data_IF_169532815318
#
_entry.id   IF_169532815318
#
_cell.length_a   1.000
_cell.length_b   1.000
_cell.length_c   1.000
_cell.angle_alpha   90.00
_cell.angle_beta   90.00
_cell.angle_gamma   90.00
#
_symmetry.space_group_name_H-M   'P 1'
#
loop_
_entity.id
_entity.type
_entity.pdbx_description
1 polymer ?
#
# COMPACT_ATOMS: atom_id res chain seq x y z
N UNK A 1 18.36 28.37 49.68
CA UNK A 1 17.18 29.26 49.93
C UNK A 1 16.22 27.87 49.93
N UNK A 2 15.29 28.12 51.27
CA UNK A 2 14.23 27.28 51.79
C UNK A 2 12.82 27.98 51.30
N UNK A 3 11.82 27.30 50.91
CA UNK A 3 10.62 27.94 50.94
C UNK A 3 9.61 27.31 49.87
N UNK A 4 8.32 26.40 50.40
CA UNK A 4 7.95 26.32 51.49
C UNK A 4 6.32 25.27 51.54
N UNK A 5 6.22 24.83 52.41
CA UNK A 5 5.19 23.70 52.42
C UNK A 5 3.89 24.42 52.65
N UNK A 6 2.68 24.03 52.85
CA UNK A 6 1.21 24.32 53.08
C UNK A 6 0.19 24.79 51.07
N UNK A 7 -0.72 23.82 51.25
CA UNK A 7 -1.84 22.85 51.90
C UNK A 7 -2.67 22.93 50.66
N UNK A 8 -3.64 21.46 50.88
CA UNK A 8 -4.78 21.25 50.58
C UNK A 8 -5.57 20.77 51.50
N UNK A 9 -6.50 21.06 52.23
CA UNK A 9 -6.79 19.67 53.34
C UNK A 9 -8.66 20.09 52.76
N UNK A 10 -9.43 18.90 52.38
CA UNK A 10 -10.92 18.27 52.66
C UNK A 10 -11.87 18.97 51.97
N UNK A 11 -12.28 18.06 51.45
CA UNK A 11 -13.56 17.89 50.37
C UNK A 11 -13.92 17.03 51.10
N UNK A 12 -15.13 16.43 51.92
CA UNK A 12 -15.54 15.53 52.55
C UNK A 12 -17.12 15.45 51.62
N UNK A 13 -17.26 13.48 51.46
CA UNK A 13 -18.89 13.06 51.57
C UNK A 13 -20.01 13.53 50.70
N UNK A 14 -20.58 12.97 49.51
CA UNK A 14 -21.67 12.69 49.77
C UNK A 14 -21.86 11.29 48.66
N UNK A 15 -21.85 10.33 49.54
CA UNK A 15 -21.98 9.04 48.48
C UNK A 15 -23.36 8.13 48.88
N UNK A 16 -23.99 8.88 47.95
CA UNK A 16 -25.73 8.33 47.90
C UNK A 16 -25.91 6.82 46.75
N UNK A 17 -25.82 5.88 47.75
CA UNK A 17 -25.76 4.53 47.76
C UNK A 17 -27.11 4.35 45.85
N UNK A 18 -26.62 4.39 44.86
CA UNK A 18 -27.76 3.99 43.97
C UNK A 18 -27.56 2.52 43.86
N UNK A 19 -28.02 1.68 44.67
CA UNK A 19 -28.07 0.69 43.90
C UNK A 19 -29.13 0.05 42.76
N UNK A 20 -27.81 -0.19 41.53
CA UNK A 20 -28.31 -0.42 40.21
C UNK A 20 -28.52 -1.62 40.43
N UNK A 21 -30.22 -1.69 40.00
CA UNK A 21 -30.81 -3.23 39.70
C UNK A 21 -30.21 -3.65 39.04
N UNK A 22 -29.56 -4.62 38.90
CA UNK A 22 -28.39 -5.95 38.11
C UNK A 22 -29.46 -5.91 36.48
N UNK A 23 -29.10 -5.11 35.73
CA UNK A 23 -29.55 -4.61 33.83
C UNK A 23 -29.65 -6.62 33.66
N UNK A 24 -30.47 -7.25 33.70
CA UNK A 24 -29.99 -8.83 33.07
C UNK A 24 -29.67 -8.68 32.16
N UNK A 25 -28.14 -8.27 31.58
CA UNK A 25 -27.91 -8.59 30.40
C UNK A 25 -27.89 -10.33 30.19
N UNK A 26 -28.81 -10.32 29.05
CA UNK A 26 -29.11 -11.43 27.92
C UNK A 26 -27.60 -11.44 27.50
N UNK A 27 -26.45 -12.39 28.33
CA UNK A 27 -25.51 -12.94 27.93
C UNK A 27 -25.92 -13.80 26.22
N UNK A 28 -25.98 -12.98 25.53
CA UNK A 28 -25.62 -13.32 23.83
C UNK A 28 -25.09 -14.37 23.47
N UNK A 29 -25.08 -15.60 23.72
CA UNK A 29 -24.83 -16.57 23.50
C UNK A 29 -24.00 -16.65 22.34
N UNK A 30 -22.87 -17.21 21.85
CA UNK A 30 -21.86 -17.22 20.98
C UNK A 30 -21.34 -15.83 19.89
N UNK A 31 -20.17 -15.63 20.81
CA UNK A 31 -19.25 -14.27 20.57
C UNK A 31 -18.63 -15.02 18.17
N UNK A 32 -19.52 -14.53 17.48
CA UNK A 32 -19.79 -15.02 16.32
C UNK A 32 -18.13 -13.53 16.18
N UNK A 33 -17.29 -14.00 16.61
CA UNK A 33 -15.82 -13.59 15.64
C UNK A 33 -15.87 -13.77 14.62
N UNK A 34 -16.05 -12.88 13.63
CA UNK A 34 -15.56 -12.33 12.53
C UNK A 34 -14.12 -12.98 11.90
N UNK A 35 -14.51 -13.73 11.06
CA UNK A 35 -12.82 -13.97 10.67
C UNK A 35 -12.35 -13.22 9.77
N UNK A 36 -10.82 -12.52 9.86
CA UNK A 36 -10.37 -11.94 9.13
C UNK A 36 -10.00 -12.23 7.87
N UNK A 37 -9.72 -13.65 7.57
CA UNK A 37 -9.75 -14.12 6.42
C UNK A 37 -10.80 -14.77 5.70
N UNK A 38 -10.71 -14.30 4.64
CA UNK A 38 -12.53 -14.77 3.30
C UNK A 38 -12.33 -16.83 4.00
N UNK A 39 -13.28 -17.83 4.16
CA UNK A 39 -13.80 -18.99 4.58
C UNK A 39 -13.03 -19.98 2.97
N UNK A 40 -12.08 -20.34 3.69
CA UNK A 40 -11.50 -21.80 2.43
C UNK A 40 -11.74 -22.05 1.26
N UNK A 41 -13.43 -22.69 1.67
CA UNK A 41 -14.39 -22.75 0.17
C UNK A 41 -14.59 -21.71 -0.87
N UNK A 42 -14.43 -20.46 0.07
CA UNK A 42 -14.66 -19.38 -1.04
C UNK A 42 -13.84 -19.07 -1.62
N UNK A 43 -12.41 -18.80 -1.01
CA UNK A 43 -10.99 -19.12 -1.68
C UNK A 43 -10.96 -19.88 -2.78
N UNK A 44 -11.17 -21.49 -2.64
CA UNK A 44 -11.05 -22.27 -3.76
C UNK A 44 -12.20 -21.85 -5.10
N UNK A 45 -13.27 -21.79 -4.54
CA UNK A 45 -14.53 -21.28 -5.39
C UNK A 45 -14.02 -19.98 -7.00
N UNK A 46 -13.19 -19.16 -5.87
CA UNK A 46 -12.57 -18.20 -7.15
C UNK A 46 -11.34 -18.41 -7.77
N UNK A 47 -10.44 -19.60 -6.73
CA UNK A 47 -9.26 -19.94 -8.01
C UNK A 47 -10.19 -20.86 -9.27
N UNK A 48 -10.84 -21.62 -8.65
CA UNK A 48 -11.66 -22.17 -9.69
C UNK A 48 -12.61 -21.79 -11.27
N UNK A 49 -13.12 -20.32 -10.46
CA UNK A 49 -13.44 -19.21 -11.87
C UNK A 49 -12.15 -18.79 -12.62
N UNK A 50 -10.74 -18.70 -12.16
CA UNK A 50 -10.25 -18.34 -13.05
C UNK A 50 -10.22 -19.32 -14.44
N UNK A 51 -10.31 -18.32 -14.93
CA UNK A 51 -11.09 -18.80 -17.01
C UNK A 51 -9.93 -20.06 -17.08
N UNK A 52 -9.85 -21.31 -17.53
CA UNK A 52 -8.79 -22.53 -17.30
C UNK A 52 -8.19 -21.75 -18.50
N UNK A 53 -6.64 -21.08 -18.33
CA UNK A 53 -6.09 -20.99 -19.26
C UNK A 53 -6.30 -21.09 -20.81
N UNK A 54 -6.95 -20.34 -21.36
CA UNK A 54 -7.03 -21.28 -23.22
C UNK A 54 -5.85 -21.12 -23.05
N UNK A 55 -5.75 -22.50 -23.68
CA UNK A 55 -4.35 -23.43 -24.19
C UNK A 55 -3.92 -22.11 -25.03
N UNK A 56 -2.40 -21.32 -24.99
CA UNK A 56 -2.33 -20.53 -25.20
C UNK A 56 -1.99 -20.78 -26.76
N UNK A 57 -3.04 -20.74 -28.00
CA UNK A 57 -2.87 -20.91 -28.98
C UNK A 57 -1.98 -19.95 -29.64
N UNK A 58 -0.72 -20.84 -30.00
CA UNK A 58 0.29 -20.16 -30.76
C UNK A 58 0.00 -19.44 -31.98
N UNK A 59 0.05 -17.89 -31.41
CA UNK A 59 -0.76 -16.44 -31.65
C UNK A 59 0.21 -16.91 -33.41
N UNK A 60 1.75 -17.24 -33.23
CA UNK A 60 2.52 -17.28 -34.15
C UNK A 60 1.64 -17.91 -35.73
N UNK A 61 0.83 -18.77 -35.47
CA UNK A 61 0.55 -19.48 -36.71
C UNK A 61 -1.11 -18.67 -36.93
N UNK A 62 -1.74 -18.11 -36.31
CA UNK A 62 -3.16 -17.17 -36.30
C UNK A 62 -3.31 -16.52 -37.71
N UNK A 63 -3.35 -16.64 -38.74
CA UNK A 63 -3.97 -15.70 -39.87
C UNK A 63 -4.10 -13.93 -39.29
N UNK A 64 -4.65 -12.92 -39.80
CA UNK A 64 -4.66 -11.57 -39.84
C UNK A 64 -6.66 -11.83 -39.45
N UNK A 65 -7.30 -12.39 -40.05
CA UNK A 65 -8.72 -12.92 -40.17
C UNK A 65 -9.36 -13.83 -38.50
N UNK A 66 -8.29 -14.57 -38.16
CA UNK A 66 -8.50 -15.41 -36.37
C UNK A 66 -7.84 -14.47 -35.32
N UNK A 67 -7.04 -13.57 -35.87
CA UNK A 67 -6.61 -12.99 -34.77
C UNK A 67 -7.28 -11.51 -34.06
N UNK A 68 -8.30 -11.12 -35.44
CA UNK A 68 -8.94 -10.42 -35.29
C UNK A 68 -10.42 -10.75 -34.52
N UNK A 69 -11.19 -11.96 -34.70
CA UNK A 69 -11.80 -12.91 -33.67
C UNK A 69 -11.10 -13.10 -32.50
N UNK A 70 -10.18 -13.11 -32.12
CA UNK A 70 -9.56 -13.63 -30.45
C UNK A 70 -9.40 -12.23 -30.22
N UNK A 71 -9.60 -11.03 -30.74
CA UNK A 71 -9.41 -9.51 -30.43
C UNK A 71 -7.55 -8.89 -30.13
N UNK A 72 -7.07 -10.05 -31.18
CA UNK A 72 -5.58 -9.50 -30.93
C UNK A 72 -5.08 -8.81 -32.03
N UNK A 73 -3.84 -7.81 -31.71
CA UNK A 73 -3.34 -7.49 -32.71
C UNK A 73 -3.10 -7.56 -34.23
N UNK A 74 -3.45 -7.27 -35.18
CA UNK A 74 -2.99 -7.25 -36.44
C UNK A 74 -1.22 -7.41 -36.78
N UNK A 75 -1.28 -9.01 -37.60
CA UNK A 75 0.26 -8.54 -37.58
C UNK A 75 0.79 -8.21 -38.97
N UNK A 76 1.89 -6.97 -39.03
CA UNK A 76 2.27 -6.80 -40.13
C UNK A 76 2.33 -7.16 -41.25
N UNK A 77 1.92 -6.36 -42.51
CA UNK A 77 1.92 -7.26 -43.58
C UNK A 77 3.09 -7.83 -44.11
N UNK A 78 3.36 -9.26 -44.10
CA UNK A 78 4.72 -9.71 -44.53
C UNK A 78 5.15 -9.47 -46.08
N UNK A 79 5.52 -7.95 -46.59
CA UNK A 79 6.12 -8.46 -47.82
C UNK A 79 6.73 -9.26 -48.36
N UNK A 80 5.72 -10.01 -48.78
CA UNK A 80 6.99 -11.35 -49.86
C UNK A 80 7.73 -10.14 -50.93
N UNK A 81 8.77 -10.84 -50.84
CA UNK A 81 10.31 -9.97 -51.79
C UNK A 81 10.02 -11.00 -53.17
N UNK A 82 9.11 -10.30 -53.56
CA UNK A 82 9.24 -11.23 -55.00
C UNK A 82 10.62 -11.10 -55.61
N UNK A 83 11.00 -12.04 -55.22
CA UNK A 83 12.49 -12.41 -56.39
C UNK A 83 11.94 -12.18 -58.17
N UNK A 84 11.80 -10.70 -58.47
CA UNK A 84 11.89 -10.67 -59.80
C UNK A 84 12.53 -9.45 -60.44
N UNK A 85 13.74 -9.89 -61.21
CA UNK A 85 14.79 -8.74 -61.79
C UNK A 85 14.29 -7.80 -62.96
N UNK A 86 15.05 -6.59 -62.79
CA UNK A 86 15.09 -5.92 -64.24
C UNK A 86 14.10 -5.17 -64.61
N UNK A 87 13.74 -4.05 -64.62
CA UNK A 87 13.75 -3.51 -65.45
C UNK A 87 13.14 -1.95 -65.21
N UNK A 88 14.15 -1.00 -64.80
CA UNK A 88 13.49 0.65 -65.92
C UNK A 88 12.56 1.27 -64.56
N UNK A 89 13.26 2.37 -64.70
CA UNK A 89 13.13 3.86 -64.86
C UNK A 89 12.16 4.62 -64.62
N UNK A 90 12.51 5.85 -63.41
CA UNK A 90 12.16 7.24 -63.26
C UNK A 90 10.54 7.45 -63.21
N UNK A 91 10.09 8.55 -62.12
CA UNK A 91 9.54 9.31 -61.90
C UNK A 91 9.37 10.09 -61.12
N UNK A 92 9.31 11.53 -61.11
CA UNK A 92 9.74 12.14 -59.40
C UNK A 92 8.36 13.15 -59.22
N UNK A 93 8.93 13.44 -57.91
CA UNK A 93 7.97 14.64 -57.22
C UNK A 93 6.53 14.21 -56.59
N UNK A 94 6.19 15.25 -55.38
CA UNK A 94 6.79 16.40 -54.72
C UNK A 94 6.58 16.24 -53.36
N UNK A 95 7.61 17.66 -52.76
CA UNK A 95 7.22 17.73 -51.56
C UNK A 95 5.86 18.48 -50.88
N UNK A 96 5.44 18.60 -49.75
CA UNK A 96 4.67 19.68 -49.10
C UNK A 96 5.46 19.94 -47.92
N UNK A 97 5.68 21.07 -47.60
CA UNK A 97 5.09 22.21 -47.51
C UNK A 97 4.88 22.68 -46.09
N UNK A 98 5.67 23.36 -45.52
CA UNK A 98 5.73 23.63 -44.16
C UNK A 98 5.11 24.48 -43.86
N UNK A 99 4.07 24.63 -42.21
CA UNK A 99 3.55 25.11 -41.31
C UNK A 99 3.63 26.44 -40.56
N UNK A 100 3.43 27.23 -41.15
CA UNK A 100 3.87 28.36 -40.90
C UNK A 100 3.73 28.74 -38.80
N UNK A 101 4.58 28.98 -37.90
CA UNK A 101 4.76 29.66 -36.23
C UNK A 101 4.17 30.54 -36.59
N UNK A 102 3.01 31.05 -35.64
CA UNK A 102 2.91 32.57 -35.54
C UNK A 102 3.23 32.74 -34.05
N UNK A 103 4.29 33.97 -34.01
CA UNK A 103 5.21 34.49 -32.81
C UNK A 103 4.10 35.60 -33.26
N UNK A 104 3.29 35.95 -31.47
CA UNK A 104 2.89 37.05 -31.15
C UNK A 104 4.12 37.23 -30.06
N UNK A 105 4.76 38.85 -30.48
CA UNK A 105 5.68 39.51 -29.99
C UNK A 105 4.49 40.57 -28.76
N UNK A 106 5.17 39.92 -27.70
CA UNK A 106 4.46 40.88 -26.63
C UNK A 106 5.53 41.50 -25.93
N UNK A 107 5.75 43.36 -26.64
CA UNK A 107 7.05 43.72 -26.10
C UNK A 107 7.59 43.99 -24.65
N UNK A 108 8.35 43.99 -24.34
CA UNK A 108 8.79 44.54 -22.68
C UNK A 108 8.52 45.49 -22.18
N UNK A 109 8.42 45.70 -20.95
CA UNK A 109 8.57 47.28 -20.08
C UNK A 109 9.75 46.53 -19.15
N UNK A 110 10.95 47.73 -19.16
CA UNK A 110 11.96 47.15 -18.48
C UNK A 110 11.74 47.63 -16.98
N UNK A 111 11.40 46.57 -15.70
CA UNK A 111 11.51 46.76 -14.57
C UNK A 111 12.77 46.55 -14.12
N UNK A 112 13.54 47.31 -13.76
CA UNK A 112 15.30 47.25 -12.87
C UNK A 112 15.15 47.02 -11.61
N UNK A 113 14.20 45.84 -11.21
CA UNK A 113 15.36 45.20 -9.91
C UNK A 113 15.27 43.58 -9.82
N UNK A 114 15.76 43.37 -10.67
CA UNK A 114 16.11 41.09 -10.22
C UNK A 114 17.59 41.03 -10.57
N UNK A 115 18.61 41.30 -9.33
CA UNK A 115 20.28 40.62 -9.77
C UNK A 115 19.84 39.81 -8.60
N UNK A 116 19.70 39.32 -7.59
CA UNK A 116 19.73 38.56 -6.91
C UNK A 116 18.71 37.22 -7.07
N UNK A 117 19.07 35.94 -7.61
CA UNK A 117 18.74 34.30 -7.50
C UNK A 117 18.98 33.96 -8.99
N UNK A 118 19.96 33.53 -9.63
CA UNK A 118 20.59 33.15 -10.08
C UNK A 118 21.51 32.34 -9.96
N UNK A 119 21.96 31.55 -8.41
CA UNK A 119 22.41 29.91 -8.21
C UNK A 119 21.33 29.47 -8.67
N UNK A 120 21.05 28.88 -9.98
CA UNK A 120 20.46 27.65 -10.10
C UNK A 120 21.44 26.28 -9.17
N UNK A 121 21.43 26.39 -8.13
CA UNK A 121 21.94 25.69 -7.39
C UNK A 121 21.36 23.84 -7.79
N UNK A 122 21.40 23.21 -8.85
CA UNK A 122 21.40 21.62 -9.00
C UNK A 122 21.49 21.15 -7.90
N UNK A 123 20.61 21.47 -6.64
CA UNK A 123 20.38 20.84 -5.20
C UNK A 123 20.13 18.77 -5.64
N UNK A 124 21.49 18.46 -6.27
CA UNK A 124 20.76 17.01 -6.35
C UNK A 124 20.86 16.46 -4.52
N UNK A 125 19.57 15.95 -4.75
CA UNK A 125 19.19 15.37 -3.37
C UNK A 125 19.82 14.15 -4.27
N UNK A 126 20.68 13.51 -3.37
CA UNK A 126 21.56 12.26 -3.62
C UNK A 126 20.62 11.47 -2.82
N UNK A 127 19.61 10.50 -2.89
CA UNK A 127 18.82 9.78 -2.72
C UNK A 127 19.20 8.91 -1.55
N UNK A 128 19.66 8.55 -0.56
CA UNK A 128 19.99 7.67 0.37
C UNK A 128 18.93 6.41 0.42
N UNK A 129 18.91 5.19 0.14
CA UNK A 129 18.24 4.61 0.12
C UNK A 129 19.17 3.69 0.71
N UNK A 130 18.33 2.84 2.23
CA UNK A 130 19.33 2.51 3.08
C UNK A 130 18.39 1.01 2.95
N UNK A 131 19.08 -0.24 3.60
CA UNK A 131 18.33 -1.42 3.81
C UNK A 131 18.74 -1.96 4.91
N UNK A 132 17.53 -2.83 5.46
CA UNK A 132 17.16 -3.14 7.04
C UNK A 132 16.11 -4.06 7.03
N UNK A 133 15.66 -4.61 8.30
CA UNK A 133 14.71 -4.93 8.66
C UNK A 133 13.66 -4.03 9.29
N UNK A 134 12.50 -5.24 9.53
CA UNK A 134 11.75 -4.64 10.17
C UNK A 134 11.35 -5.37 11.31
N UNK A 135 11.43 -4.96 12.79
CA UNK A 135 11.12 -5.22 14.23
C UNK A 135 10.25 -5.23 14.37
N UNK A 136 9.08 -5.99 15.08
CA UNK A 136 8.01 -5.85 15.92
C UNK A 136 8.04 -5.77 17.19
N UNK A 137 7.47 -4.14 17.84
CA UNK A 137 7.72 -4.05 19.33
C UNK A 137 6.20 -3.72 19.87
N UNK A 138 6.06 -4.52 20.79
CA UNK A 138 5.03 -4.91 21.29
C UNK A 138 4.27 -3.40 22.25
N UNK A 139 3.55 -3.21 21.84
CA UNK A 139 3.02 -1.17 21.95
C UNK A 139 2.88 -1.21 22.96
N UNK A 140 2.08 -2.08 24.09
CA UNK A 140 1.75 -1.72 25.75
C UNK A 140 3.52 -1.90 26.28
N UNK A 141 3.96 -2.88 25.82
CA UNK A 141 5.35 -3.16 27.13
C UNK A 141 6.40 -2.66 26.29
N UNK A 142 6.60 -2.50 25.26
CA UNK A 142 7.81 -2.03 24.46
C UNK A 142 9.08 -2.90 24.24
N UNK A 143 8.35 -4.28 24.41
CA UNK A 143 9.55 -5.58 24.15
C UNK A 143 9.46 -5.87 22.80
N UNK A 144 10.97 -6.30 22.52
CA UNK A 144 10.56 -6.54 21.08
C UNK A 144 9.99 -8.39 20.94
N UNK A 145 9.25 -8.70 20.08
CA UNK A 145 8.27 -9.90 20.04
C UNK A 145 8.73 -10.41 18.62
N UNK A 146 9.71 -9.85 17.67
CA UNK A 146 9.81 -10.63 16.79
C UNK A 146 10.33 -9.62 15.54
N UNK A 147 10.04 -10.24 14.24
CA UNK A 147 10.18 -9.63 12.95
C UNK A 147 9.24 -9.88 11.91
N UNK A 148 8.88 -8.92 10.96
CA UNK A 148 8.36 -9.10 9.60
C UNK A 148 8.80 -10.59 8.96
N UNK A 149 7.75 -11.27 8.68
CA UNK A 149 8.33 -12.45 7.75
C UNK A 149 8.76 -12.30 6.70
N UNK A 150 9.47 -12.82 5.94
CA UNK A 150 9.95 -12.64 4.42
C UNK A 150 8.74 -13.48 3.60
N UNK A 151 7.82 -14.45 3.84
CA UNK A 151 6.99 -14.94 3.22
C UNK A 151 5.61 -14.88 3.66
N UNK A 152 4.63 -14.75 2.58
CA UNK A 152 3.13 -14.57 2.57
C UNK A 152 2.23 -15.91 3.54
N UNK A 153 1.51 -15.43 4.21
CA UNK A 153 0.67 -16.68 4.22
C UNK A 153 0.16 -16.95 3.58
N UNK A 154 -0.93 -18.27 3.40
CA UNK A 154 -1.92 -18.50 2.39
C UNK A 154 -3.06 -18.07 1.56
N UNK A 155 -2.91 -16.55 2.19
CA UNK A 155 -3.47 -15.63 1.99
C UNK A 155 -3.19 -14.42 1.77
N UNK A 156 -2.02 -14.44 1.25
CA UNK A 156 -0.83 -13.66 0.64
C UNK A 156 -0.69 -11.93 1.72
N UNK A 157 -0.94 -12.67 3.04
CA UNK A 157 -0.32 -11.17 4.01
C UNK A 157 1.00 -11.66 4.41
N UNK A 158 1.53 -10.70 4.71
CA UNK A 158 3.10 -10.51 5.33
C UNK A 158 2.26 -10.66 7.01
N UNK A 159 3.16 -11.79 7.83
CA UNK A 159 2.56 -12.13 9.38
C UNK A 159 3.66 -12.02 10.05
N UNK A 160 4.38 -12.36 11.41
CA UNK A 160 4.95 -12.61 12.35
C UNK A 160 5.81 -13.44 12.21
N UNK A 161 6.96 -13.08 12.95
CA UNK A 161 8.21 -14.31 12.97
C UNK A 161 9.29 -14.07 14.62
N UNK A 162 9.38 -15.33 15.24
CA UNK A 162 10.21 -15.41 16.24
C UNK A 162 11.99 -15.66 15.96
N UNK A 163 12.36 -15.48 15.22
CA UNK A 163 13.23 -15.47 14.32
C UNK A 163 14.27 -14.97 13.62
N UNK A 164 15.35 -14.97 13.12
CA UNK A 164 16.24 -14.20 12.77
C UNK A 164 16.33 -13.92 11.28
N UNK A 165 16.24 -15.86 10.94
CA UNK A 165 16.23 -16.20 9.63
C UNK A 165 15.60 -15.72 8.50
N UNK A 166 14.34 -15.72 8.33
CA UNK A 166 13.16 -14.96 7.44
C UNK A 166 12.79 -13.92 7.77
N UNK A 167 13.87 -12.94 8.10
CA UNK A 167 13.28 -11.47 8.40
C UNK A 167 12.88 -10.95 6.79
N UNK A 168 12.14 -9.87 6.80
CA UNK A 168 11.91 -9.31 5.60
C UNK A 168 12.95 -8.47 5.49
N UNK A 169 14.10 -8.15 4.71
CA UNK A 169 14.65 -7.08 3.97
C UNK A 169 13.65 -6.15 3.79
N UNK A 170 13.89 -4.77 3.84
CA UNK A 170 13.41 -4.03 2.73
C UNK A 170 14.22 -2.82 2.29
N UNK A 171 13.91 -1.87 1.60
CA UNK A 171 14.90 -0.87 1.36
C UNK A 171 13.90 0.36 1.20
N UNK A 172 14.02 2.08 1.80
CA UNK A 172 13.50 2.61 2.08
C UNK A 172 14.79 4.42 1.49
N UNK A 173 14.20 5.00 1.13
CA UNK A 173 14.45 6.49 0.75
C UNK A 173 14.50 7.08 2.49
N UNK A 174 15.43 7.26 3.12
CA UNK A 174 15.19 7.82 3.96
C UNK A 174 15.13 9.45 4.65
N UNK A 175 15.72 9.53 3.28
CA UNK A 175 15.60 11.52 3.28
C UNK A 175 13.73 11.80 2.40
N UNK A 176 13.24 10.91 2.20
CA UNK A 176 11.86 11.28 1.59
C UNK A 176 10.79 10.58 3.00
N UNK A 177 11.53 9.73 3.28
CA UNK A 177 10.34 8.75 4.15
C UNK A 177 10.63 9.54 5.69
N UNK A 178 11.00 10.38 6.03
CA UNK A 178 11.38 11.29 7.14
C UNK A 178 10.20 12.35 6.92
N UNK A 179 10.23 12.78 5.48
CA UNK A 179 9.17 13.87 5.71
C UNK A 179 7.74 13.82 4.99
N UNK A 180 7.56 12.48 4.04
CA UNK A 180 6.00 12.08 4.05
C UNK A 180 6.13 11.04 3.33
N UNK A 181 4.84 10.23 3.92
CA UNK A 181 4.53 9.00 3.67
C UNK A 181 5.42 8.41 1.58
N UNK A 182 5.91 7.74 2.08
CA UNK A 182 6.68 6.88 1.02
C UNK A 182 6.42 5.40 0.63
N UNK A 183 6.50 4.92 -0.47
CA UNK A 183 7.01 3.37 -0.64
C UNK A 183 7.76 2.60 -0.07
N UNK A 184 8.10 1.45 0.87
CA UNK A 184 8.84 0.41 0.76
C UNK A 184 9.26 -0.65 -0.08
N UNK A 185 10.57 -0.73 -0.59
CA UNK A 185 10.68 -2.00 -1.06
C UNK A 185 10.45 -2.89 -0.53
N UNK A 186 10.52 -4.06 -1.25
CA UNK A 186 10.64 -5.47 -0.56
C UNK A 186 12.36 -5.69 -1.26
N UNK A 187 13.20 -6.41 -0.34
CA UNK A 187 14.51 -7.07 -1.61
C UNK A 187 14.27 -8.24 -1.08
N UNK A 188 13.82 -9.35 -0.39
CA UNK A 188 13.81 -10.59 -0.14
C UNK A 188 12.36 -11.27 -0.13
N UNK A 189 11.40 -10.28 -0.20
CA UNK A 189 9.49 -10.05 -0.86
C UNK A 189 9.83 -11.40 -1.08
N UNK A 190 8.71 -12.52 -1.32
CA UNK A 190 8.37 -13.71 -2.03
C UNK A 190 7.79 -14.00 -3.03
N UNK A 191 7.30 -12.23 -3.51
CA UNK A 191 7.00 -12.39 -5.42
C UNK A 191 7.40 -10.63 -5.60
N UNK A 192 8.22 -11.11 -6.82
CA UNK A 192 8.69 -9.84 -7.31
C UNK A 192 7.66 -8.96 -8.08
N UNK A 193 6.33 -9.61 -8.50
CA UNK A 193 4.94 -8.99 -9.33
C UNK A 193 4.65 -7.70 -7.92
N UNK A 194 4.84 -7.90 -6.76
CA UNK A 194 4.31 -7.19 -5.76
C UNK A 194 5.15 -6.54 -4.52
N UNK A 195 6.38 -5.54 -5.31
CA UNK A 195 7.89 -5.31 -4.58
C UNK A 195 7.37 -4.53 -3.66
N UNK A 196 6.09 -3.72 -3.44
CA UNK A 196 6.13 -2.74 -2.58
C UNK A 196 5.30 -3.33 -1.22
N UNK A 197 5.81 -3.14 -0.01
CA UNK A 197 5.25 -3.45 1.11
C UNK A 197 3.75 -2.15 1.16
N UNK A 198 3.08 -2.68 1.51
CA UNK A 198 1.50 -1.98 1.23
C UNK A 198 0.67 -2.09 1.99
N UNK A 199 -0.49 -1.80 1.36
CA UNK A 199 -1.60 -2.45 2.71
C UNK A 199 -2.95 -2.67 2.16
N UNK A 200 -3.68 -3.42 1.96
CA UNK A 200 -4.36 -4.02 1.31
C UNK A 200 -6.04 -4.21 1.84
N UNK A 201 -6.83 -3.61 1.17
CA UNK A 201 -8.24 -4.01 1.97
C UNK A 201 -8.80 -4.78 2.49
N UNK A 202 -9.05 -5.63 3.94
CA UNK A 202 -9.63 -6.32 4.41
C UNK A 202 -10.68 -7.03 3.93
N UNK A 203 -10.89 -7.86 3.57
CA UNK A 203 -12.61 -8.57 2.64
C UNK A 203 -13.41 -8.62 3.32
N UNK A 204 -13.06 -8.53 5.18
CA UNK A 204 -14.40 -8.35 5.63
C UNK A 204 -14.72 -6.99 6.22
N UNK A 205 -13.89 -6.20 5.54
CA UNK A 205 -14.50 -4.64 5.69
C UNK A 205 -15.43 -4.20 5.10
N UNK A 206 -16.31 -3.15 5.76
CA UNK A 206 -17.75 -2.82 4.95
C UNK A 206 -17.15 -1.41 3.70
N UNK A 207 -16.23 -1.02 4.12
CA UNK A 207 -15.53 0.36 2.82
C UNK A 207 -13.81 0.01 3.13
N UNK A 208 -13.48 0.76 2.43
CA UNK A 208 -12.40 0.84 2.10
C UNK A 208 -11.69 2.09 3.24
N UNK A 209 -12.35 2.59 4.33
CA UNK A 209 -12.25 3.74 4.89
C UNK A 209 -12.10 3.78 6.19
N UNK A 210 -10.68 3.64 6.84
CA UNK A 210 -10.41 3.47 8.42
C UNK A 210 -10.99 4.74 9.20
N UNK A 211 -11.85 4.49 10.48
CA UNK A 211 -12.30 5.87 10.54
C UNK A 211 -12.24 5.38 12.56
N UNK A 212 -12.24 5.96 13.23
CA UNK A 212 -13.03 5.88 14.92
C UNK A 212 -14.57 5.15 14.56
N UNK A 213 -14.95 4.32 15.83
CA UNK A 213 -15.68 3.46 15.53
C UNK A 213 -16.10 2.55 14.36
N UNK A 214 -15.32 2.09 13.75
CA UNK A 214 -15.21 1.07 12.81
C UNK A 214 -14.39 0.17 12.52
N UNK A 215 -15.15 -1.21 12.29
CA UNK A 215 -13.82 -2.28 12.29
C UNK A 215 -13.12 -2.40 10.98
N UNK A 216 -13.40 -1.50 10.36
CA UNK A 216 -12.72 -1.93 9.20
C UNK A 216 -11.43 -1.66 9.01
N UNK A 217 -10.00 -2.74 8.11
CA UNK A 217 -9.17 -2.32 8.37
C UNK A 217 -8.68 -2.85 7.25
N UNK A 218 -6.70 -2.99 6.98
CA UNK A 218 -6.47 -3.35 5.48
C UNK A 218 -4.76 -4.18 6.31
N UNK A 219 -5.07 -5.53 5.48
CA UNK A 219 -3.59 -6.36 5.31
C UNK A 219 -2.22 -6.03 5.09
N UNK A 220 -1.57 -5.83 5.86
CA UNK A 220 -0.07 -5.67 5.15
C UNK A 220 0.42 -6.55 4.63
N UNK A 221 1.26 -6.23 2.63
CA UNK A 221 1.11 -7.25 1.97
C UNK A 221 1.75 -6.39 0.74
N UNK A 222 2.10 -7.70 0.08
CA UNK A 222 2.82 -6.92 -1.47
C UNK A 222 2.16 -6.39 -2.14
N UNK A 223 2.24 -4.66 -2.66
CA UNK A 223 1.37 -4.60 -3.54
C UNK A 223 2.30 -3.66 -4.50
N UNK A 224 1.17 -3.42 -5.11
CA UNK A 224 2.05 -2.36 -6.82
C UNK A 224 1.79 -1.07 -6.27
N UNK A 225 2.35 -0.10 -7.30
CA UNK A 225 2.36 1.58 -6.66
C UNK A 225 0.88 1.94 -6.84
N UNK A 226 0.35 2.76 -5.85
CA UNK A 226 -0.20 3.39 -5.87
C UNK A 226 0.03 5.11 -5.93
N UNK A 227 -0.27 5.99 -5.88
CA UNK A 227 -0.03 7.41 -5.80
C UNK A 227 0.05 7.82 -4.57
N UNK A 228 0.93 8.31 -4.24
CA UNK A 228 0.97 8.97 -2.62
C UNK A 228 -0.52 10.10 -2.25
N UNK A 229 -0.86 9.42 -1.28
CA UNK A 229 -2.06 10.36 -0.55
C UNK A 229 -3.67 10.26 -1.55
N UNK A 230 -3.30 9.48 -2.45
CA UNK A 230 -4.93 8.81 -3.19
C UNK A 230 -5.36 7.94 -2.36
N UNK A 231 -6.63 7.98 -2.08
CA UNK A 231 -7.73 6.95 -1.70
C UNK A 231 -7.10 5.53 -1.95
N UNK A 232 -7.69 4.26 -1.71
CA UNK A 232 -7.23 2.85 -1.95
C UNK A 232 -7.82 2.93 -3.67
N UNK A 233 -7.04 2.04 -4.14
CA UNK A 233 -7.76 2.08 -5.66
C UNK A 233 -7.33 0.53 -5.73
N UNK A 234 -7.85 0.17 -7.51
CA UNK A 234 -7.64 -1.18 -7.76
C UNK A 234 -6.09 -0.77 -8.19
N UNK A 235 -5.39 -2.17 -7.92
CA UNK A 235 -3.99 -2.43 -8.15
C UNK A 235 -3.46 -3.90 -7.92
N UNK A 236 -2.67 -4.67 -8.58
CA UNK A 236 -1.72 -5.76 -8.61
C UNK A 236 -1.42 -6.06 -6.56
N UNK A 237 -2.27 -6.97 -6.21
CA UNK A 237 -1.38 -7.42 -4.71
C UNK A 237 -1.42 -8.66 -4.57
N UNK A 238 -0.97 -9.01 -3.41
CA UNK A 238 -0.24 -10.54 -3.20
C UNK A 238 -1.66 -11.24 -2.49
N UNK A 239 -2.59 -10.43 -1.97
CA UNK A 239 -3.78 -11.26 -1.47
C UNK A 239 -4.85 -11.42 -2.90
N UNK A 240 -5.18 -10.64 -3.59
CA UNK A 240 -5.87 -10.79 -4.67
C UNK A 240 -5.36 -12.15 -5.85
N UNK A 241 -3.69 -12.14 -5.45
CA UNK A 241 -3.06 -12.97 -6.73
C UNK A 241 -3.64 -14.16 -5.35
N UNK A 242 -3.27 -14.48 -4.57
CA UNK A 242 -3.64 -15.89 -3.48
C UNK A 242 -4.86 -16.04 -3.79
N UNK A 243 -5.82 -15.46 -3.32
CA UNK A 243 -7.37 -15.81 -3.26
C UNK A 243 -8.26 -15.68 -4.22
N UNK A 244 -7.78 -14.66 -4.97
CA UNK A 244 -8.82 -14.76 -6.72
C UNK A 244 -9.84 -13.94 -6.39
N UNK A 245 -9.87 -12.93 -4.99
CA UNK A 245 -10.97 -11.92 -4.66
C UNK A 245 -10.05 -10.53 -4.54
N UNK A 246 -10.78 -9.91 -5.67
CA UNK A 246 -9.83 -8.28 -6.09
C UNK A 246 -9.95 -7.48 -4.51
N UNK A 247 -9.41 -6.92 -4.28
CA UNK A 247 -9.11 -5.80 -3.27
C UNK A 247 -8.32 -4.61 -3.51
N UNK A 248 -8.78 -3.57 -3.53
CA UNK A 248 -7.85 -2.22 -3.30
C UNK A 248 -6.97 -2.03 -2.77
N UNK A 249 -5.34 -1.28 -2.93
CA UNK A 249 -4.07 -1.03 -2.01
C UNK A 249 -4.00 0.39 -2.06
N UNK A 250 -3.16 0.65 -0.98
CA UNK A 250 -2.06 1.63 -0.53
C UNK A 250 -1.10 1.35 -0.85
N UNK A 251 0.39 1.88 -1.51
CA UNK A 251 1.94 2.03 -1.52
C UNK A 251 2.30 2.50 -0.87
N UNK A 252 2.27 3.77 -0.98
CA UNK A 252 3.16 5.08 -0.34
C UNK A 252 2.39 5.78 1.16
N UNK A 253 2.25 4.39 1.89
CA UNK A 253 2.12 4.86 3.49
C UNK A 253 2.73 4.93 4.50
N UNK A 254 4.19 4.86 4.30
CA UNK A 254 5.42 4.90 5.44
C UNK A 254 5.89 5.82 5.29
N UNK A 255 5.97 6.17 6.64
CA UNK A 255 7.52 7.21 7.21
C UNK A 255 8.35 6.66 8.35
N UNK A 256 8.86 7.17 8.39
CA UNK A 256 10.01 6.94 9.42
C UNK A 256 10.91 8.14 10.42
N UNK A 257 10.76 7.83 11.53
CA UNK A 257 11.05 8.63 12.58
C UNK A 257 12.82 7.76 12.31
N UNK A 258 13.51 8.50 11.42
CA UNK A 258 14.92 8.35 11.37
C UNK A 258 15.96 8.41 12.80
N UNK A 259 15.39 8.73 13.90
CA UNK A 259 16.15 9.20 15.48
C UNK A 259 15.68 7.93 15.64
N UNK A 260 14.48 7.12 15.99
CA UNK A 260 13.89 6.04 16.92
C UNK A 260 13.91 4.57 15.82
N UNK A 261 14.01 5.05 14.21
CA UNK A 261 13.45 3.83 13.23
C UNK A 261 11.87 3.36 13.34
N UNK A 262 10.68 4.05 13.98
CA UNK A 262 9.59 4.05 14.12
C UNK A 262 9.14 4.17 12.78
N UNK A 263 8.82 3.33 12.49
CA UNK A 263 7.55 3.33 10.84
C UNK A 263 6.16 4.17 11.58
N UNK A 264 5.83 4.94 10.99
CA UNK A 264 4.48 5.09 10.94
C UNK A 264 3.36 4.70 9.81
N UNK A 265 2.76 4.58 9.33
CA UNK A 265 1.27 3.83 9.01
C UNK A 265 0.54 4.90 8.82
N UNK A 266 0.71 5.37 7.19
CA UNK A 266 -0.96 6.23 7.08
C UNK A 266 -1.80 5.49 6.02
N UNK A 267 -2.95 5.95 6.09
CA UNK A 267 -4.28 5.80 5.06
C UNK A 267 -4.61 7.33 4.80
N UNK A 268 -5.29 7.06 3.56
CA UNK A 268 -6.14 8.16 2.86
C UNK A 268 -7.26 7.64 2.65
N UNK A 269 -8.39 7.48 3.69
CA UNK A 269 -9.94 7.56 3.15
C UNK A 269 -10.04 8.00 1.62
N UNK A 270 -11.15 7.72 1.54
CA UNK A 270 -12.17 7.77 0.21
C UNK A 270 -12.36 9.49 -0.16
N UNK A 271 -12.99 10.00 1.07
CA UNK A 271 -13.02 11.70 0.97
C UNK A 271 -11.98 12.30 1.46
N UNK A 272 -10.40 11.94 1.29
CA UNK A 272 -9.18 12.63 1.41
C UNK A 272 -8.69 12.50 3.02
N UNK A 273 -9.54 12.15 4.04
CA UNK A 273 -9.40 12.05 5.20
C UNK A 273 -8.26 11.40 5.57
N UNK A 274 -7.29 11.93 6.91
CA UNK A 274 -6.38 11.11 7.31
C UNK A 274 -6.57 10.65 8.78
N UNK A 275 -7.28 9.24 8.43
CA UNK A 275 -7.09 8.85 10.02
C UNK A 275 -6.25 8.60 10.87
N UNK A 276 -5.93 8.33 12.42
CA UNK A 276 -5.16 7.60 12.88
C UNK A 276 -5.53 6.27 12.66
N UNK A 277 -3.94 5.94 12.68
CA UNK A 277 -3.72 4.49 12.15
C UNK A 277 -3.28 3.42 13.17
N UNK A 278 -3.91 2.59 13.38
CA UNK A 278 -2.32 1.73 14.01
C UNK A 278 -2.44 -0.03 13.68
N UNK A 279 -1.10 -0.12 14.17
CA UNK A 279 -0.62 -1.53 13.46
C UNK A 279 -0.80 -2.59 14.55
N UNK A 280 -1.70 -3.79 14.01
CA UNK A 280 -1.62 -4.80 15.09
C UNK A 280 -1.02 -6.39 14.45
N UNK A 281 -1.34 -7.07 14.97
CA UNK A 281 -1.00 -8.81 14.79
C UNK A 281 -2.52 -9.34 15.18
N UNK A 282 -2.83 -9.69 13.88
CA UNK A 282 -4.21 -10.82 14.41
C UNK A 282 -4.19 -12.26 13.67
N UNK A 283 -4.60 -13.01 13.94
CA UNK A 283 -4.70 -14.35 13.20
C UNK A 283 -3.72 -14.34 11.81
N UNK A 284 -2.30 -14.62 12.38
CA UNK A 284 -0.98 -14.79 12.21
C UNK A 284 -0.55 -13.45 10.90
N UNK A 285 -1.65 -12.44 10.60
CA UNK A 285 -1.45 -11.50 10.04
C UNK A 285 -1.11 -10.20 10.54
N UNK A 286 -0.37 -9.26 9.81
CA UNK A 286 -0.23 -8.11 10.64
C UNK A 286 -1.34 -6.99 9.15
N UNK A 287 -2.19 -6.10 10.20
CA UNK A 287 -3.33 -5.52 10.18
C UNK A 287 -3.01 -3.74 10.51
N UNK A 288 -3.76 -2.99 9.59
CA UNK A 288 -3.93 -1.37 9.99
C UNK A 288 -5.58 -1.16 10.11
N UNK A 289 -5.64 -0.82 11.38
CA UNK A 289 -6.83 -0.16 11.23
C UNK A 289 -7.26 1.45 11.98
N UNK A 290 -8.34 1.96 12.26
CA UNK A 290 -8.62 3.37 12.43
C UNK A 290 -8.82 2.94 13.78
N UNK A 291 -9.50 2.20 14.52
CA UNK A 291 -9.82 1.79 15.47
C UNK A 291 -10.03 0.77 16.44
N UNK A 292 -9.04 0.54 17.35
CA UNK A 292 -8.53 -0.91 18.07
C UNK A 292 -9.63 -1.31 19.01
N UNK A 293 -10.40 -0.83 19.12
CA UNK A 293 -11.34 -1.29 20.66
C UNK A 293 -12.72 -2.02 19.38
N UNK A 294 -13.06 -1.03 18.18
CA UNK A 294 -13.65 -1.55 16.88
C UNK A 294 -13.73 -2.86 16.70
N UNK A 295 -12.54 -2.79 16.16
CA UNK A 295 -11.81 -4.03 15.60
C UNK A 295 -11.72 -5.14 16.77
N UNK A 296 -11.00 -5.16 17.54
CA UNK A 296 -11.34 -6.52 18.98
C UNK A 296 -12.49 -6.91 19.24
N UNK A 297 -13.83 -6.05 19.02
CA UNK A 297 -14.99 -6.37 19.40
C UNK A 297 -15.29 -7.20 18.30
N UNK A 298 -14.95 -6.39 16.61
CA UNK A 298 -15.67 -8.07 15.62
C UNK A 298 -14.55 -9.29 15.41
N UNK A 299 -13.48 -8.52 15.57
CA UNK A 299 -12.62 -10.15 15.31
C UNK A 299 -11.70 -10.75 16.53
N UNK A 300 -11.99 -9.75 17.73
CA UNK A 300 -11.04 -10.50 18.81
C UNK A 300 -9.70 -10.12 19.38
N UNK A 301 -9.20 -10.68 20.30
CA UNK A 301 -7.50 -10.44 20.34
C UNK A 301 -6.58 -9.59 19.67
N UNK A 302 -6.23 -9.10 19.42
CA UNK A 302 -5.29 -8.46 18.88
C UNK A 302 -3.78 -7.86 19.82
N UNK A 303 -2.66 -8.37 18.80
CA UNK A 303 -1.55 -7.74 19.53
C UNK A 303 -1.12 -6.63 18.70
N UNK A 304 -1.33 -5.16 19.51
CA UNK A 304 -0.72 -4.35 19.09
C UNK A 304 0.44 -3.97 19.52
N UNK A 305 1.05 -3.09 18.09
CA UNK A 305 2.43 -3.32 18.05
C UNK A 305 3.12 -2.05 17.28
N UNK A 306 4.45 -1.78 17.45
CA UNK A 306 5.60 -0.39 17.06
C UNK A 306 6.08 -1.42 15.80
N UNK A 307 6.20 -0.81 14.34
CA UNK A 307 7.48 -1.17 13.40
C UNK A 307 8.68 -0.16 13.72
N UNK A 308 9.84 -0.73 13.72
CA UNK A 308 11.06 -0.28 13.83
C UNK A 308 12.00 -0.78 12.91
N UNK A 309 12.25 -0.21 12.06
CA UNK A 309 12.98 -0.29 10.95
C UNK A 309 15.01 -0.18 11.91
N UNK A 310 15.47 -1.38 11.41
CA UNK A 310 17.07 -1.66 12.18
C UNK A 310 17.53 -1.27 10.86
N UNK A 311 18.85 -0.81 10.63
CA UNK A 311 19.51 -0.18 9.43
C UNK A 311 20.01 -1.52 8.93
N UNK A 312 20.85 -2.35 8.08
CA UNK A 312 21.95 -3.06 7.84
C UNK A 312 23.10 -2.29 7.18
#
# INVERSE_FOLDING_TARGET
MLFTFLSFLALSAAAAGASATPTRTVALSSSHTLDLNPPADVVQQHLHLRVPVMPQVDHRDLTNAERIRAGLPLRKPARRRTVQGAHASASASPRPSSYAQSTVAVAAEPSATADVLTAKSKFRLTTRSTRGYLQMIDAETDAPIGFVHNNFNAYGEYGAMAGSDDRLVVSLNLDEATWIASSIMTVNGPDTNYPLLGAITGSSSTSMDLAAGSYNYAHVGGTQSIARNSAPSDGGNSFSAATGISETIESAIWTVDTSMGILTAHWTNSDLSKPTVYIGRAQESLILTGDTSAFENAFGPTQWITLVFLPM
#
